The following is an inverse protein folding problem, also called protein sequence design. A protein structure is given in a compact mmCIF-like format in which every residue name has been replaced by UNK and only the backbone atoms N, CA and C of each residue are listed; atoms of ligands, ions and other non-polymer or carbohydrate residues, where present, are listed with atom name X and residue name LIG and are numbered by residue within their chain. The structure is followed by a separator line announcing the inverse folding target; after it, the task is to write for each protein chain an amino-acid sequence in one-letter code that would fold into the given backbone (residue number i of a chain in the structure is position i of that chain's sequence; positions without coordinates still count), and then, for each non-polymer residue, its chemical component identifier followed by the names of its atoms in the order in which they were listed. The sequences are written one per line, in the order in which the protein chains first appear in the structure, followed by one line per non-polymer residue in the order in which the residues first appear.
data_IF_328621906270
#
_entry.id   IF_328621906270
#
_cell.length_a   1.000
_cell.length_b   1.000
_cell.length_c   1.000
_cell.angle_alpha   90.00
_cell.angle_beta   90.00
_cell.angle_gamma   90.00
#
_symmetry.space_group_name_H-M   'P 1'
#
loop_
_entity.id
_entity.type
_entity.pdbx_description
1 polymer ?
#
# COMPACT_ATOMS: atom_id res chain seq x y z
N UNK A 1 29.42 29.82 67.95
CA UNK A 1 29.59 28.50 66.66
C UNK A 1 28.37 28.64 65.93
N UNK A 2 28.65 29.44 64.44
CA UNK A 2 28.03 29.90 63.39
C UNK A 2 27.72 29.07 62.62
N UNK A 3 25.95 29.04 62.59
CA UNK A 3 25.55 28.00 61.43
C UNK A 3 25.99 28.83 59.95
N UNK A 4 26.03 27.80 59.13
CA UNK A 4 26.23 27.53 58.07
C UNK A 4 25.03 27.59 56.98
N UNK A 5 24.35 28.54 56.23
CA UNK A 5 23.00 28.31 55.45
C UNK A 5 23.08 27.90 54.42
N UNK A 6 23.25 26.45 53.72
CA UNK A 6 23.25 25.70 52.74
C UNK A 6 22.24 26.67 51.84
N UNK A 7 23.07 27.30 50.47
CA UNK A 7 22.14 27.83 49.19
C UNK A 7 21.92 26.93 48.77
N UNK A 8 20.75 26.90 48.33
CA UNK A 8 19.95 25.69 47.38
C UNK A 8 19.79 26.18 45.72
N UNK A 9 20.58 25.68 45.45
CA UNK A 9 20.62 25.93 43.99
C UNK A 9 19.59 25.54 43.47
N UNK A 10 18.20 26.15 42.59
CA UNK A 10 17.67 26.35 41.57
C UNK A 10 17.81 26.05 40.45
N UNK A 11 18.22 24.73 39.91
CA UNK A 11 18.40 24.11 38.99
C UNK A 11 16.96 23.98 38.22
N UNK A 12 16.81 25.26 37.30
CA UNK A 12 15.89 25.35 36.03
C UNK A 12 15.88 24.04 35.06
N UNK A 13 15.20 23.13 35.68
CA UNK A 13 15.12 22.01 34.60
C UNK A 13 13.86 22.26 33.55
N UNK A 14 14.93 22.24 31.85
CA UNK A 14 13.79 22.34 30.95
C UNK A 14 13.58 21.22 30.43
N UNK A 15 12.00 20.96 30.38
CA UNK A 15 11.78 19.85 29.95
C UNK A 15 11.63 20.12 28.46
N UNK A 16 12.67 19.67 27.33
CA UNK A 16 12.61 19.67 26.21
C UNK A 16 11.25 18.21 25.72
N UNK A 17 10.27 19.15 25.46
CA UNK A 17 9.03 18.21 25.24
C UNK A 17 9.66 18.11 23.31
N UNK A 18 9.67 16.58 23.06
CA UNK A 18 9.78 16.53 21.99
C UNK A 18 8.66 15.54 21.91
N UNK A 19 7.95 16.31 21.18
CA UNK A 19 6.57 15.34 20.43
C UNK A 19 7.02 14.96 19.04
N UNK A 20 7.24 13.60 19.52
CA UNK A 20 7.46 12.95 18.21
C UNK A 20 6.04 12.12 18.29
N UNK A 21 5.33 12.75 16.98
CA UNK A 21 4.02 12.94 16.73
C UNK A 21 4.07 11.65 16.15
N UNK A 22 4.05 10.41 16.79
CA UNK A 22 3.51 9.04 16.14
C UNK A 22 2.33 8.79 15.25
N UNK A 23 2.77 8.20 14.23
CA UNK A 23 1.29 8.53 13.15
C UNK A 23 0.44 7.30 13.80
N UNK A 24 -1.24 8.09 13.71
CA UNK A 24 -2.34 7.17 14.33
C UNK A 24 -2.89 5.97 13.79
N UNK A 25 -2.06 5.52 12.60
CA UNK A 25 -2.25 4.26 11.42
C UNK A 25 -0.61 4.08 11.18
N UNK A 26 -0.15 3.23 11.99
CA UNK A 26 1.15 2.79 11.31
C UNK A 26 0.97 1.41 10.28
N UNK A 27 1.15 1.85 9.09
CA UNK A 27 1.23 0.86 7.64
C UNK A 27 1.62 -0.38 7.98
N UNK A 28 3.07 -0.24 8.32
CA UNK A 28 3.72 -1.56 8.78
C UNK A 28 3.42 -2.67 10.03
N UNK A 29 2.38 -2.46 10.51
CA UNK A 29 1.81 -3.81 11.06
C UNK A 29 0.36 -4.23 10.31
N UNK A 30 0.23 -3.78 8.91
CA UNK A 30 -0.71 -4.73 8.51
C UNK A 30 -0.29 -5.69 7.51
N UNK A 31 -0.35 -6.72 6.95
CA UNK A 31 -0.17 -7.77 6.11
C UNK A 31 -1.44 -7.43 4.90
N UNK A 32 -2.49 -6.77 4.90
CA UNK A 32 -3.42 -6.67 3.96
C UNK A 32 -4.29 -5.38 3.63
N UNK A 33 -3.68 -4.90 2.46
CA UNK A 33 -4.59 -4.56 2.06
C UNK A 33 -5.80 -3.98 2.46
N UNK A 34 -6.74 -4.80 2.40
CA UNK A 34 -8.47 -4.19 2.52
C UNK A 34 -8.47 -4.15 3.96
N UNK A 35 -7.74 -4.76 4.58
CA UNK A 35 -8.06 -4.76 6.11
C UNK A 35 -8.08 -3.18 6.82
N UNK A 36 -6.69 -3.13 6.08
CA UNK A 36 -5.71 -1.34 6.38
C UNK A 36 -7.24 -0.51 5.72
N UNK A 37 -7.96 -0.73 4.91
CA UNK A 37 -8.64 0.77 4.24
C UNK A 37 -10.16 -0.06 5.07
N UNK A 38 -10.57 -0.78 5.64
CA UNK A 38 -11.63 -1.02 6.54
C UNK A 38 -11.40 -0.59 8.02
N UNK A 39 -10.15 -0.85 8.02
CA UNK A 39 -9.97 -0.49 9.55
C UNK A 39 -9.40 1.29 9.32
N UNK A 40 -9.05 1.90 8.96
CA UNK A 40 -9.03 3.25 8.57
C UNK A 40 -10.38 3.97 8.02
N UNK A 41 -11.56 3.61 7.25
CA UNK A 41 -12.41 3.59 6.81
C UNK A 41 -13.60 3.57 8.64
N UNK A 42 -13.61 2.23 9.35
CA UNK A 42 -13.74 2.44 10.50
C UNK A 42 -13.58 3.74 11.54
N UNK A 43 -11.99 4.08 11.82
CA UNK A 43 -11.87 5.05 12.32
C UNK A 43 -12.21 6.48 11.88
N UNK A 44 -12.36 6.77 10.70
CA UNK A 44 -12.76 8.15 10.40
C UNK A 44 -14.66 7.84 10.66
N UNK A 45 -14.79 6.55 10.14
CA UNK A 45 -16.58 7.08 10.53
C UNK A 45 -16.98 7.41 12.50
N UNK A 46 -16.19 6.51 13.03
CA UNK A 46 -16.03 6.57 14.33
C UNK A 46 -15.64 8.39 14.72
N UNK A 47 -14.32 9.00 14.39
CA UNK A 47 -14.50 10.60 14.22
C UNK A 47 -15.46 11.00 13.80
N UNK A 48 -15.92 10.61 12.69
CA UNK A 48 -17.16 11.28 12.00
C UNK A 48 -18.58 11.41 12.90
N UNK A 49 -18.82 10.34 13.68
CA UNK A 49 -19.86 9.88 14.60
C UNK A 49 -19.59 10.78 16.11
N UNK A 50 -18.40 11.03 16.57
CA UNK A 50 -18.08 11.68 17.32
C UNK A 50 -18.40 13.56 17.50
N UNK A 51 -18.66 13.44 16.04
CA UNK A 51 -18.18 15.16 15.86
C UNK A 51 -19.75 15.60 15.23
N UNK A 52 -20.22 14.44 14.77
CA UNK A 52 -21.45 15.16 13.96
C UNK A 52 -22.79 14.58 13.99
N UNK A 53 -23.96 14.79 13.77
CA UNK A 53 -25.15 14.38 13.49
C UNK A 53 -25.92 14.50 12.58
N UNK A 54 -26.32 13.45 11.38
CA UNK A 54 -26.93 12.26 12.20
C UNK A 54 -25.74 10.94 11.83
N UNK A 55 -26.06 10.34 13.21
CA UNK A 55 -24.38 8.93 13.55
C UNK A 55 -24.79 8.14 12.16
N UNK A 56 -23.43 8.04 11.48
CA UNK A 56 -23.74 6.45 10.54
C UNK A 56 -23.77 5.49 11.24
N UNK A 57 -24.59 4.37 10.97
CA UNK A 57 -24.69 3.15 11.75
C UNK A 57 -24.81 1.73 10.11
N UNK A 58 -25.21 2.28 9.50
CA UNK A 58 -25.07 1.64 8.37
C UNK A 58 -23.64 0.64 7.62
N UNK A 59 -23.49 -0.39 6.94
CA UNK A 59 -22.15 -1.02 6.61
C UNK A 59 -21.40 0.58 6.06
N UNK A 60 -20.34 -0.19 5.59
CA UNK A 60 -19.33 0.59 5.03
C UNK A 60 -19.48 0.99 3.86
N UNK A 61 -19.48 2.44 3.84
CA UNK A 61 -19.69 2.84 1.96
C UNK A 61 -18.54 2.80 1.57
N UNK A 62 -19.06 2.83 -0.09
CA UNK A 62 -17.74 2.99 -1.17
C UNK A 62 -17.00 4.51 -1.08
N UNK A 63 -17.67 5.39 -0.90
CA UNK A 63 -17.03 7.06 -0.12
C UNK A 63 -16.43 6.74 0.87
N UNK A 64 -16.46 5.87 1.96
CA UNK A 64 -15.53 6.02 2.89
C UNK A 64 -14.11 5.46 2.81
N UNK A 65 -14.38 4.08 1.88
CA UNK A 65 -12.98 3.61 1.24
C UNK A 65 -12.83 4.40 0.45
N UNK A 66 -13.22 5.12 -0.56
CA UNK A 66 -12.29 6.13 -1.05
C UNK A 66 -11.98 7.82 -0.04
N UNK A 67 -11.88 7.54 0.64
CA UNK A 67 -11.65 8.45 1.87
C UNK A 67 -10.62 7.98 2.52
N UNK A 68 -10.72 6.90 2.70
CA UNK A 68 -9.05 6.13 2.77
C UNK A 68 -8.23 5.67 2.28
N UNK A 69 -8.72 5.39 1.28
CA UNK A 69 -7.54 5.74 -0.17
C UNK A 69 -6.94 6.80 -0.42
N UNK A 70 -7.26 7.90 -0.39
CA UNK A 70 -7.32 9.48 -0.82
C UNK A 70 -6.12 9.64 0.73
N UNK A 71 -6.25 9.47 1.75
CA UNK A 71 -5.78 9.30 2.77
C UNK A 71 -4.42 8.89 2.91
N UNK A 72 -4.84 7.38 2.49
CA UNK A 72 -3.40 7.61 2.53
C UNK A 72 -2.30 7.59 1.06
N UNK A 73 -2.52 7.92 -0.03
CA UNK A 73 -2.11 8.36 -0.86
C UNK A 73 -1.72 9.48 -0.52
N UNK A 74 -2.48 10.62 0.31
CA UNK A 74 -1.72 11.86 0.75
C UNK A 74 -0.50 11.24 2.07
N UNK A 75 -0.68 10.96 2.74
CA UNK A 75 0.20 10.38 3.64
C UNK A 75 1.63 9.91 2.75
N UNK A 76 1.61 9.15 2.19
CA UNK A 76 2.54 8.48 1.31
C UNK A 76 3.11 9.46 0.55
N UNK A 77 2.56 10.76 0.07
CA UNK A 77 3.04 11.83 -1.09
C UNK A 77 3.68 12.58 0.21
N UNK A 78 3.02 12.91 1.03
CA UNK A 78 3.21 13.83 2.39
C UNK A 78 4.75 13.41 3.05
N UNK A 79 4.85 11.98 3.12
CA UNK A 79 6.32 11.80 3.68
C UNK A 79 7.74 11.82 2.62
N UNK A 80 7.16 11.64 1.59
CA UNK A 80 8.10 11.56 0.87
C UNK A 80 8.30 12.68 -0.20
N UNK A 81 7.74 13.50 -0.65
CA UNK A 81 7.55 14.69 -1.60
C UNK A 81 7.18 15.61 -0.94
N UNK A 82 7.38 16.09 0.23
CA UNK A 82 6.83 17.38 1.34
C UNK A 82 7.26 18.37 0.27
N UNK A 83 8.75 18.80 -0.12
CA UNK A 83 9.37 19.93 -0.64
C UNK A 83 8.12 20.23 -1.76
N UNK A 84 7.98 19.14 -3.06
CA UNK A 84 7.36 19.47 -4.11
C UNK A 84 5.96 19.63 -3.92
N UNK A 85 5.62 19.07 -3.24
CA UNK A 85 3.96 19.50 -2.48
C UNK A 85 3.79 20.44 -2.47
N UNK A 86 4.56 21.09 -1.40
CA UNK A 86 4.80 22.90 -1.24
C UNK A 86 5.13 23.48 -1.87
N UNK A 87 5.69 23.35 -3.05
CA UNK A 87 6.37 23.83 -3.59
C UNK A 87 4.83 24.26 -4.61
N UNK A 88 4.45 22.99 -4.98
CA UNK A 88 3.15 23.20 -5.95
C UNK A 88 1.99 24.26 -4.95
N UNK A 89 1.63 23.65 -4.04
CA UNK A 89 0.71 24.76 -2.72
C UNK A 89 0.74 26.00 -3.08
N UNK A 90 2.08 26.61 -2.81
CA UNK A 90 2.17 27.78 -3.14
C UNK A 90 2.91 28.25 -4.61
N UNK A 91 2.42 27.70 -5.70
CA UNK A 91 2.35 27.93 -7.09
C UNK A 91 4.18 28.52 -7.19
N UNK A 92 5.00 27.76 -6.49
CA UNK A 92 6.41 28.07 -6.63
C UNK A 92 7.09 26.90 -7.84
N UNK A 93 7.68 27.50 -8.57
CA UNK A 93 8.42 26.42 -9.62
C UNK A 93 9.25 25.06 -8.52
N UNK A 94 9.36 23.63 -9.10
CA UNK A 94 10.07 22.48 -8.47
C UNK A 94 11.51 23.02 -8.53
N UNK A 95 12.07 22.34 -7.69
CA UNK A 95 13.63 22.19 -7.33
C UNK A 95 14.25 22.23 -8.65
N UNK A 96 15.03 21.95 -9.09
CA UNK A 96 15.55 21.94 -10.08
C UNK A 96 16.37 20.30 -9.95
N UNK A 97 16.59 19.79 -8.52
CA UNK A 97 17.05 18.30 -8.16
C UNK A 97 15.28 17.23 -8.32
N UNK A 98 14.46 17.80 -8.30
CA UNK A 98 13.25 17.13 -8.15
C UNK A 98 13.08 16.17 -9.32
N UNK A 99 13.42 14.86 -9.11
CA UNK A 99 12.68 13.79 -10.06
C UNK A 99 11.62 13.47 -10.59
N UNK A 100 10.65 14.63 -9.92
CA UNK A 100 9.16 14.84 -10.64
C UNK A 100 8.76 15.70 -11.24
N UNK A 101 10.24 16.69 -11.66
CA UNK A 101 9.89 17.79 -12.87
C UNK A 101 9.49 17.57 -14.16
N UNK A 102 10.02 16.46 -14.15
CA UNK A 102 10.20 16.45 -16.08
C UNK A 102 8.62 15.65 -16.30
N UNK A 103 8.04 14.90 -15.58
CA UNK A 103 6.50 14.43 -15.63
C UNK A 103 5.50 15.63 -15.32
N UNK A 104 5.53 16.84 -15.26
CA UNK A 104 4.64 18.09 -15.43
C UNK A 104 3.34 17.70 -14.33
N UNK A 105 4.37 17.83 -12.84
CA UNK A 105 3.29 17.33 -11.37
C UNK A 105 2.05 18.49 -11.39
N UNK A 106 1.14 17.89 -11.00
CA UNK A 106 0.17 19.17 -10.13
C UNK A 106 -0.26 18.14 -9.33
N UNK A 107 -1.16 19.35 -8.12
CA UNK A 107 -2.07 19.08 -6.75
C UNK A 107 -3.20 19.09 -7.09
N UNK A 108 -4.00 18.15 -7.25
CA UNK A 108 -5.62 17.96 -7.42
C UNK A 108 -5.89 16.96 -6.03
N UNK A 109 -7.01 17.80 -4.80
CA UNK A 109 -7.67 17.09 -4.03
C UNK A 109 -6.15 16.80 -2.70
N UNK A 110 -5.10 17.42 -2.59
CA UNK A 110 -4.12 17.67 -1.85
C UNK A 110 -3.39 16.21 -2.48
N UNK A 111 -3.53 15.52 -3.19
CA UNK A 111 -2.59 14.12 -3.94
C UNK A 111 -1.99 15.03 -5.47
N UNK A 112 -0.49 14.86 -5.28
CA UNK A 112 0.59 14.39 -6.37
C UNK A 112 0.00 13.94 -7.26
N UNK A 113 -0.27 14.70 -8.82
CA UNK A 113 -0.95 13.68 -9.83
C UNK A 113 0.49 13.93 -10.88
N UNK A 114 0.73 13.20 -11.92
CA UNK A 114 1.42 13.51 -13.21
C UNK A 114 0.79 13.50 -14.27
N UNK A 115 0.51 14.77 -14.97
CA UNK A 115 0.31 14.95 -16.23
C UNK A 115 0.83 13.86 -17.55
N UNK A 116 0.28 13.76 -18.14
CA UNK A 116 0.11 12.78 -18.97
C UNK A 116 0.82 14.13 -20.61
N UNK A 117 2.07 13.78 -21.14
CA UNK A 117 2.23 14.57 -22.25
C UNK A 117 1.31 14.35 -23.72
N UNK A 118 0.87 13.57 -23.51
CA UNK A 118 -0.28 13.41 -24.45
C UNK A 118 -1.15 14.28 -24.41
N UNK A 119 -1.20 15.43 -25.21
CA UNK A 119 -2.33 16.41 -25.39
C UNK A 119 -3.53 16.08 -25.95
N UNK A 120 -3.81 14.66 -26.17
CA UNK A 120 -5.21 14.43 -27.04
C UNK A 120 -5.75 13.09 -27.00
N UNK A 121 -6.96 13.50 -25.89
CA UNK A 121 -7.65 12.47 -26.08
C UNK A 121 -9.06 12.95 -24.84
N UNK A 122 -10.07 12.81 -24.87
CA UNK A 122 -11.55 13.25 -24.08
C UNK A 122 -11.75 12.16 -23.01
N UNK A 123 -10.69 11.78 -22.67
CA UNK A 123 -10.65 10.61 -21.95
C UNK A 123 -11.38 11.01 -20.34
N UNK A 124 -11.96 10.43 -19.79
CA UNK A 124 -12.89 10.90 -18.18
C UNK A 124 -11.57 11.63 -17.26
N UNK A 125 -11.69 12.76 -16.69
CA UNK A 125 -10.74 13.29 -16.23
C UNK A 125 -10.21 12.41 -15.57
N UNK A 126 -10.37 11.91 -14.55
CA UNK A 126 -10.21 10.66 -13.60
C UNK A 126 -9.11 9.80 -14.14
N UNK A 127 -9.36 9.65 -15.33
CA UNK A 127 -8.83 8.28 -15.87
C UNK A 127 -7.13 8.74 -16.61
N UNK A 128 -7.04 10.33 -17.03
CA UNK A 128 -6.18 10.71 -17.60
C UNK A 128 -4.56 10.95 -16.59
N UNK A 129 -4.76 11.24 -15.57
CA UNK A 129 -3.59 11.45 -14.62
C UNK A 129 -3.51 10.41 -13.74
N UNK A 130 -1.83 10.01 -13.58
CA UNK A 130 -1.42 9.14 -12.91
C UNK A 130 -1.04 9.44 -11.80
N UNK A 131 -1.09 8.91 -10.17
CA UNK A 131 -1.27 9.45 -8.88
C UNK A 131 0.01 9.14 -8.77
N UNK A 132 0.76 9.64 -8.04
CA UNK A 132 2.40 9.43 -7.80
C UNK A 132 2.39 8.65 -6.39
N UNK A 133 2.86 7.99 -6.07
CA UNK A 133 3.68 7.15 -5.05
C UNK A 133 5.19 6.45 -5.36
N UNK A 134 5.76 6.52 -3.51
CA UNK A 134 6.79 6.16 -3.63
C UNK A 134 6.67 4.75 -3.58
N UNK A 135 7.83 4.00 -4.17
CA UNK A 135 7.47 2.83 -4.36
C UNK A 135 8.37 1.56 -3.32
N UNK A 136 8.84 2.19 -2.20
CA UNK A 136 9.83 2.10 -0.78
C UNK A 136 8.70 1.91 0.48
N UNK A 137 7.53 2.95 0.47
CA UNK A 137 6.93 2.87 1.16
C UNK A 137 5.79 1.76 1.58
N UNK A 138 5.57 1.38 2.51
CA UNK A 138 5.05 0.23 3.03
C UNK A 138 3.19 -0.01 2.77
N UNK A 139 2.82 0.89 2.28
CA UNK A 139 1.50 0.95 1.87
C UNK A 139 1.26 0.65 0.37
N UNK A 140 2.36 1.15 -0.20
CA UNK A 140 3.02 0.96 -2.20
C UNK A 140 3.03 -0.77 -2.21
N UNK A 141 3.89 -1.06 -1.12
CA UNK A 141 4.06 -2.61 -1.03
C UNK A 141 2.62 -3.64 -0.94
N UNK A 142 1.76 -2.86 0.08
CA UNK A 142 0.36 -3.89 0.11
C UNK A 142 -0.23 -3.77 -0.98
N UNK A 143 -0.13 -2.44 -1.80
CA UNK A 143 -1.25 -2.12 -3.04
C UNK A 143 -0.97 -3.11 -4.21
N UNK A 144 0.53 -3.19 -4.09
CA UNK A 144 1.05 -4.18 -5.19
C UNK A 144 0.87 -5.51 -4.80
N UNK A 145 0.92 -6.16 -3.52
CA UNK A 145 0.78 -7.04 -3.16
C UNK A 145 -0.84 -7.59 -3.55
N UNK A 146 -1.79 -6.90 -3.44
CA UNK A 146 -3.04 -7.16 -3.57
C UNK A 146 -3.56 -7.15 -4.87
N UNK A 147 -2.90 -6.06 -5.89
CA UNK A 147 -3.25 -6.22 -7.48
C UNK A 147 -2.67 -7.84 -7.75
N UNK A 148 -1.63 -8.05 -7.37
CA UNK A 148 -1.08 -9.01 -7.93
C UNK A 148 -1.69 -10.92 -7.42
N UNK A 149 -2.21 -10.49 -6.18
CA UNK A 149 -3.28 -11.67 -6.08
C UNK A 149 -4.19 -11.80 -6.60
N UNK A 150 -4.93 -10.56 -6.87
CA UNK A 150 -6.74 -9.99 -7.96
C UNK A 150 -6.04 -10.51 -9.15
N UNK A 151 -4.57 -10.13 -9.97
CA UNK A 151 -4.78 -10.83 -11.03
C UNK A 151 -4.49 -12.51 -11.36
N UNK A 152 -4.36 -12.97 -10.15
CA UNK A 152 -3.67 -14.10 -9.80
C UNK A 152 -2.18 -14.69 -10.78
N UNK A 153 -1.51 -14.08 -10.08
CA UNK A 153 -0.52 -14.13 -10.00
C UNK A 153 0.70 -13.33 -11.76
N UNK A 154 -0.37 -12.71 -12.25
CA UNK A 154 -0.23 -12.64 -13.67
C UNK A 154 1.36 -11.30 -12.94
N UNK A 155 2.49 -11.77 -14.59
CA UNK A 155 3.69 -11.13 -14.19
C UNK A 155 3.62 -9.49 -13.84
N UNK A 156 4.87 -8.85 -13.27
CA UNK A 156 4.80 -7.72 -12.94
C UNK A 156 4.46 -6.28 -13.87
N UNK A 157 4.73 -6.70 -15.13
CA UNK A 157 4.60 -5.04 -16.46
C UNK A 157 2.99 -5.15 -16.48
N UNK A 158 2.14 -6.53 -15.59
CA UNK A 158 0.42 -6.42 -16.03
C UNK A 158 0.03 -5.73 -15.00
N UNK A 159 0.56 -5.62 -13.61
CA UNK A 159 0.16 -5.76 -12.46
C UNK A 159 0.37 -4.09 -12.86
N UNK A 160 1.63 -3.60 -12.98
CA UNK A 160 2.08 -1.83 -13.16
C UNK A 160 0.96 -1.27 -13.94
N UNK A 161 0.94 -2.07 -15.24
CA UNK A 161 -0.22 -1.72 -16.59
C UNK A 161 -1.99 -1.39 -15.90
N UNK A 162 -2.02 -1.96 -14.53
CA UNK A 162 -3.35 -2.07 -14.00
C UNK A 162 -3.27 -0.70 -13.16
N UNK A 163 -1.90 -1.10 -12.49
CA UNK A 163 -1.91 0.07 -11.13
C UNK A 163 -1.97 1.31 -11.79
N UNK A 164 -3.05 2.24 -11.83
CA UNK A 164 -3.12 3.70 -12.20
C UNK A 164 -1.87 4.52 -11.47
N UNK A 165 -1.14 4.18 -10.88
CA UNK A 165 -0.39 4.70 -10.12
C UNK A 165 1.49 4.74 -10.94
N UNK A 166 1.98 6.05 -10.64
CA UNK A 166 3.21 5.90 -10.65
C UNK A 166 3.64 5.81 -9.66
N UNK A 167 5.02 4.79 -9.60
CA UNK A 167 6.09 4.37 -8.42
C UNK A 167 7.42 5.24 -8.62
N UNK A 168 7.56 5.87 -8.06
CA UNK A 168 8.98 6.57 -8.04
C UNK A 168 10.01 5.64 -7.23
N UNK A 169 11.45 5.15 -7.99
CA UNK A 169 12.29 4.25 -7.78
C UNK A 169 11.91 2.95 -7.90
N UNK A 170 11.14 2.85 -9.35
CA UNK A 170 10.04 1.65 -10.07
C UNK A 170 11.40 0.58 -10.03
N UNK A 171 12.41 0.92 -10.48
CA UNK A 171 13.55 0.07 -10.99
C UNK A 171 13.70 -1.10 -9.57
N UNK A 172 14.10 -0.11 -8.07
CA UNK A 172 14.15 -1.66 -7.62
C UNK A 172 12.63 -1.85 -6.60
N UNK A 173 11.39 -0.63 -6.75
CA UNK A 173 10.55 -1.37 -6.48
C UNK A 173 9.79 -2.96 -7.57
N UNK A 174 9.96 -2.42 -8.41
CA UNK A 174 9.95 -3.82 -9.62
C UNK A 174 10.56 -4.67 -9.33
N UNK A 175 12.12 -4.56 -9.18
CA UNK A 175 12.62 -5.74 -8.92
C UNK A 175 12.63 -6.85 -7.72
N UNK A 176 11.58 -5.89 -6.36
CA UNK A 176 11.79 -6.73 -5.23
C UNK A 176 10.27 -7.31 -5.59
N UNK A 177 9.47 -6.81 -6.14
CA UNK A 177 7.60 -7.04 -6.93
C UNK A 177 8.22 -8.22 -7.86
N UNK A 178 9.31 -8.31 -8.91
CA UNK A 178 9.52 -9.54 -9.72
C UNK A 178 9.66 -10.96 -9.15
N UNK A 179 10.67 -10.45 -8.06
CA UNK A 179 11.36 -11.64 -6.59
C UNK A 179 10.16 -12.44 -6.14
N UNK A 180 9.07 -11.06 -5.41
CA UNK A 180 7.75 -11.50 -5.20
C UNK A 180 6.96 -12.40 -5.99
N UNK A 181 6.83 -11.83 -7.43
CA UNK A 181 5.97 -12.79 -8.09
C UNK A 181 6.49 -13.89 -8.69
N UNK A 182 7.79 -14.14 -8.91
CA UNK A 182 8.90 -15.62 -8.71
C UNK A 182 8.19 -16.43 -8.13
N UNK A 183 8.60 -16.05 -6.78
CA UNK A 183 8.63 -16.78 -5.77
C UNK A 183 6.96 -17.33 -5.52
N UNK A 184 5.62 -16.32 -5.83
CA UNK A 184 4.43 -16.94 -5.35
C UNK A 184 4.19 -17.86 -6.92
N UNK A 185 4.49 -17.90 -7.82
CA UNK A 185 4.28 -18.37 -8.90
C UNK A 185 5.06 -19.84 -8.90
N UNK A 186 6.21 -19.86 -8.08
CA UNK A 186 6.83 -21.07 -8.25
C UNK A 186 6.11 -21.71 -6.73
N UNK A 187 5.64 -21.51 -5.72
CA UNK A 187 5.49 -21.89 -4.54
C UNK A 187 4.00 -22.71 -5.41
N UNK A 188 2.89 -21.58 -6.03
CA UNK A 188 2.10 -22.38 -6.80
C UNK A 188 2.07 -23.93 -8.29
N UNK A 189 3.31 -23.57 -8.64
CA UNK A 189 3.63 -24.55 -9.34
C UNK A 189 3.94 -25.38 -8.52
N UNK A 190 4.60 -25.58 -7.43
CA UNK A 190 4.80 -26.43 -6.54
C UNK A 190 3.66 -27.22 -6.05
N UNK A 191 2.53 -26.45 -5.48
CA UNK A 191 1.05 -27.11 -5.09
C UNK A 191 0.78 -27.50 -6.03
N UNK A 192 0.92 -27.45 -7.32
CA UNK A 192 0.22 -27.98 -8.79
C UNK A 192 0.71 -29.73 -8.58
N UNK A 193 1.98 -29.35 -8.97
CA UNK A 193 2.70 -30.38 -8.75
C UNK A 193 2.81 -31.58 -8.18
N UNK A 194 2.46 -31.24 -6.44
CA UNK A 194 1.99 -31.82 -4.91
C UNK A 194 0.75 -32.76 -4.96
N UNK A 195 -0.49 -31.54 -5.47
CA UNK A 195 -1.42 -32.16 -5.70
C UNK A 195 -1.44 -32.90 -7.07
N UNK A 196 -1.47 -32.73 -8.10
CA UNK A 196 -0.74 -34.10 -9.31
C UNK A 196 -0.11 -35.24 -9.15
N UNK A 197 0.63 -35.25 -8.31
CA UNK A 197 1.33 -36.73 -7.63
C UNK A 197 0.18 -37.11 -6.50
N UNK A 198 0.00 -36.39 -6.19
CA UNK A 198 -1.52 -37.03 -4.89
C UNK A 198 -2.54 -37.50 -5.94
N UNK A 199 -3.07 -36.39 -6.67
CA UNK A 199 -4.46 -37.48 -7.61
C UNK A 199 -3.55 -38.97 -8.44
N UNK A 200 -2.51 -39.08 -8.60
CA UNK A 200 -2.25 -40.15 -9.42
C UNK A 200 -1.83 -41.28 -8.47
N UNK A 201 -1.13 -40.50 -7.21
CA UNK A 201 -1.37 -41.73 -6.15
C UNK A 201 -2.37 -42.11 -5.69
N UNK A 202 -3.51 -41.34 -5.07
CA UNK A 202 -5.47 -41.76 -4.86
C UNK A 202 -5.82 -42.65 -6.29
N UNK A 203 -5.83 -42.40 -7.90
CA UNK A 203 -6.05 -42.61 -8.41
C UNK A 203 -5.28 -44.46 -8.87
N UNK A 204 -4.50 -44.38 -8.39
CA UNK A 204 -3.69 -45.87 -8.31
C UNK A 204 -4.59 -46.89 -7.31
N UNK A 205 -5.19 -46.25 -6.05
CA UNK A 205 -4.99 -47.17 -5.10
C UNK A 205 -6.80 -47.29 -4.92
N UNK A 206 -7.67 -46.97 -6.15
CA UNK A 206 -8.91 -47.24 -6.39
C UNK A 206 -9.18 -48.17 -7.64
N UNK A 207 -7.83 -49.12 -7.73
CA UNK A 207 -8.08 -49.82 -8.96
C UNK A 207 -8.61 -51.73 -7.97
N UNK A 208 -9.70 -52.07 -8.26
CA UNK A 208 -10.13 -53.07 -7.42
C UNK A 208 -9.20 -54.65 -8.35
N UNK A 209 -8.34 -55.05 -6.86
CA UNK A 209 -7.32 -55.95 -6.72
C UNK A 209 -7.93 -57.03 -7.73
N UNK A 210 -7.78 -57.09 -9.13
CA UNK A 210 -8.74 -58.35 -9.59
C UNK A 210 -7.54 -59.90 -9.38
N UNK A 211 -8.43 -60.44 -8.71
CA UNK A 211 -8.54 -61.59 -8.35
C UNK A 211 -9.13 -62.66 -9.34
N UNK A 212 -7.99 -63.09 -10.76
CA UNK A 212 -8.55 -64.16 -11.37
C UNK A 212 -7.22 -65.40 -11.11
N UNK A 213 -7.80 -66.33 -10.48
CA UNK A 213 -7.22 -67.93 -10.63
C UNK A 213 -7.22 -68.31 -11.87
N UNK A 214 -5.96 -68.12 -12.28
CA UNK A 214 -5.73 -69.12 -13.94
C UNK A 214 -5.64 -70.90 -13.44
N UNK A 215 -6.67 -71.54 -13.85
CA UNK A 215 -6.94 -72.61 -14.19
C UNK A 215 -6.42 -73.17 -15.47
N UNK A 216 -5.14 -73.99 -15.23
CA UNK A 216 -5.01 -74.61 -16.44
C UNK A 216 -5.56 -76.46 -16.47
N UNK A 217 -5.31 -76.48 -17.46
CA UNK A 217 -6.69 -78.29 -17.76
C UNK A 217 -5.11 -79.27 -16.85
#
# INVERSE_FOLDING_TARGET
MSLTITEARNVKTQYLFTTSVEPTINVSHFSSYVRLFRISACIFRFLHNFKAQPRKTSDLTSDEFKKAKNYWIRTVNSNTSHTEIDCLKNAKPLPAKSKISRFNPFLRDNILRLGEKLQFEKLATETKYLILLEGFHPFVKLLIHYTHIRLHHLCARIVLSKLRVLIFGSYEAVKRLKKHITIAYLARLLERSATSKLKHFYLLKDLPRAKHSIKLE
#
